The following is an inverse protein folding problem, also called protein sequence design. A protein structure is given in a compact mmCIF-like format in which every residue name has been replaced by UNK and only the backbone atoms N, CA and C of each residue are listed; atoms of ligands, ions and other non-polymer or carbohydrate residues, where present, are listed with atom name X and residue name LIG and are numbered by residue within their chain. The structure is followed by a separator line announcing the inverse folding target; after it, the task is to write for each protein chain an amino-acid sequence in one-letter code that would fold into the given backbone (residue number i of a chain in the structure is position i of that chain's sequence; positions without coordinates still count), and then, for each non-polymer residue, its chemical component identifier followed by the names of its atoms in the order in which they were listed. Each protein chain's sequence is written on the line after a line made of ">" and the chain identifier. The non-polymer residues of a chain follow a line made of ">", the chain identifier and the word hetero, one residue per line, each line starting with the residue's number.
data_IF_982641804959
#
_entry.id   IF_982641804959
#
_cell.length_a   1.000
_cell.length_b   1.000
_cell.length_c   1.000
_cell.angle_alpha   90.00
_cell.angle_beta   90.00
_cell.angle_gamma   90.00
#
_symmetry.space_group_name_H-M   'P 1'
#
loop_
_entity.id
_entity.type
_entity.pdbx_description
1 polymer ?
#
# COMPACT_ATOMS: atom_id res chain seq x y z
N UNK A 1 16.86 -11.23 -10.56
CA UNK A 1 15.78 -10.13 -10.07
C UNK A 1 16.10 -10.45 -8.30
N UNK A 2 16.78 -9.09 -7.30
CA UNK A 2 16.67 -9.32 -5.99
C UNK A 2 15.38 -8.98 -5.36
N UNK A 3 14.77 -9.55 -4.38
CA UNK A 3 13.71 -10.06 -3.45
C UNK A 3 12.75 -8.20 -3.67
N UNK A 4 13.20 -7.43 -3.73
CA UNK A 4 12.70 -6.35 -3.71
C UNK A 4 11.82 -5.83 -5.14
N UNK A 5 12.38 -6.18 -6.18
CA UNK A 5 12.03 -6.49 -7.14
C UNK A 5 10.93 -7.28 -7.59
N UNK A 6 10.77 -8.61 -6.95
CA UNK A 6 9.84 -9.41 -7.15
C UNK A 6 8.64 -8.82 -6.37
N UNK A 7 8.54 -8.61 -5.00
CA UNK A 7 7.75 -8.19 -4.38
C UNK A 7 7.05 -6.67 -4.88
N UNK A 8 8.07 -5.81 -5.65
CA UNK A 8 7.24 -4.55 -6.13
C UNK A 8 6.41 -5.37 -7.51
N UNK A 9 6.99 -6.24 -8.31
CA UNK A 9 6.49 -6.90 -9.58
C UNK A 9 5.17 -7.36 -8.70
N UNK A 10 4.76 -8.25 -7.96
CA UNK A 10 4.01 -8.63 -7.57
C UNK A 10 2.58 -7.58 -6.73
N UNK A 11 2.92 -6.78 -6.40
CA UNK A 11 2.07 -5.18 -6.13
C UNK A 11 2.09 -4.96 -7.17
N UNK A 12 2.52 -4.66 -8.34
CA UNK A 12 2.08 -4.06 -9.44
C UNK A 12 0.95 -5.30 -10.28
N UNK A 13 1.04 -6.20 -9.89
CA UNK A 13 0.63 -7.59 -10.72
C UNK A 13 -0.87 -7.37 -9.90
N UNK A 14 -0.95 -7.45 -8.86
CA UNK A 14 -1.98 -6.92 -8.00
C UNK A 14 -2.97 -5.81 -8.29
N UNK A 15 -2.16 -4.74 -8.27
CA UNK A 15 -2.67 -3.99 -8.74
C UNK A 15 -4.00 -3.31 -9.67
N UNK A 16 -2.98 -3.99 -11.36
CA UNK A 16 -3.32 -4.10 -12.71
C UNK A 16 -4.96 -5.34 -12.82
N UNK A 17 -4.68 -6.40 -11.31
CA UNK A 17 -5.38 -7.55 -11.22
C UNK A 17 -7.20 -7.26 -11.04
N UNK A 18 -6.79 -6.40 -10.26
CA UNK A 18 -8.08 -5.42 -9.43
C UNK A 18 -9.05 -4.58 -9.73
N UNK A 19 -10.46 -4.59 -10.59
CA UNK A 19 -10.93 -3.96 -10.99
C UNK A 19 -11.16 -2.93 -10.51
N UNK A 20 -11.60 -2.75 -9.19
CA UNK A 20 -11.81 -1.23 -8.36
C UNK A 20 -10.25 -0.43 -8.45
N UNK A 21 -9.36 -0.29 -8.61
CA UNK A 21 -7.99 -0.08 -8.28
C UNK A 21 -8.18 0.48 -9.70
N UNK A 22 -7.74 2.31 -9.56
CA UNK A 22 -8.04 3.30 -10.67
C UNK A 22 -6.26 3.64 -10.97
N UNK A 23 -5.51 3.75 -9.72
CA UNK A 23 -4.25 4.25 -10.07
C UNK A 23 -3.54 3.87 -8.44
N UNK A 24 -2.16 3.25 -8.75
CA UNK A 24 -1.29 2.99 -7.61
C UNK A 24 -0.17 4.20 -7.82
N UNK A 25 -0.01 4.63 -6.73
CA UNK A 25 1.45 5.86 -6.93
C UNK A 25 2.95 5.64 -5.75
N UNK A 26 3.49 5.26 -6.15
CA UNK A 26 4.56 5.27 -5.60
C UNK A 26 5.28 6.13 -5.10
N UNK A 27 5.21 6.38 -2.91
CA UNK A 27 6.00 7.39 -2.62
C UNK A 27 6.87 7.36 -1.86
N UNK A 28 7.00 8.12 -0.73
CA UNK A 28 8.28 7.73 0.24
C UNK A 28 9.94 8.05 -0.75
N UNK A 29 10.85 7.28 -0.15
CA UNK A 29 12.14 6.66 -0.38
C UNK A 29 12.58 6.63 -1.92
N UNK A 30 11.77 5.36 -2.36
CA UNK A 30 11.95 4.65 -3.79
C UNK A 30 10.61 5.81 -4.93
N UNK A 31 10.86 6.52 -4.88
CA UNK A 31 10.02 7.63 -5.41
C UNK A 31 10.53 9.04 -6.16
N UNK A 32 11.84 8.79 -5.13
CA UNK A 32 13.11 9.92 -5.90
C UNK A 32 13.92 9.65 -6.66
N UNK A 33 14.79 10.57 -6.75
CA UNK A 33 16.09 10.42 -8.14
C UNK A 33 17.19 9.47 -7.06
N UNK A 34 17.47 9.75 -5.54
CA UNK A 34 18.29 9.44 -4.55
C UNK A 34 18.68 7.93 -4.34
N UNK A 35 19.62 7.54 -4.64
CA UNK A 35 19.55 5.78 -3.96
C UNK A 35 18.95 5.47 -2.82
N UNK A 36 18.80 4.34 -2.88
CA UNK A 36 17.80 3.86 -1.89
C UNK A 36 18.94 2.28 -1.49
N UNK A 37 19.27 2.49 0.35
CA UNK A 37 19.64 0.81 -0.03
C UNK A 37 18.37 -0.13 0.23
N UNK A 38 19.50 -1.78 0.40
CA UNK A 38 18.72 -3.17 0.40
C UNK A 38 17.52 -2.89 1.47
N UNK A 39 17.47 -2.00 2.22
CA UNK A 39 16.32 -2.41 4.03
C UNK A 39 15.53 -1.64 3.40
N UNK A 40 14.96 -0.52 2.48
CA UNK A 40 14.15 0.73 2.29
C UNK A 40 13.00 -0.45 1.90
N UNK A 41 11.95 0.22 2.15
CA UNK A 41 10.14 -0.57 2.32
C UNK A 41 9.96 0.12 0.95
N UNK A 42 8.69 -0.13 0.77
CA UNK A 42 7.66 0.22 -0.24
C UNK A 42 6.33 1.03 -0.23
N UNK A 43 6.37 2.59 -0.07
CA UNK A 43 5.19 3.59 0.45
C UNK A 43 4.25 3.47 -1.06
N UNK A 44 3.40 2.91 -0.61
CA UNK A 44 2.63 3.31 -2.14
C UNK A 44 0.63 3.85 -1.58
N UNK A 45 0.37 4.67 -2.34
CA UNK A 45 -0.68 5.45 -2.36
C UNK A 45 -1.87 4.49 -3.00
N UNK A 46 -2.96 3.89 -2.96
CA UNK A 46 -3.71 3.37 -3.73
C UNK A 46 -5.21 3.79 -3.98
N UNK A 47 -5.53 4.36 -5.05
CA UNK A 47 -7.01 4.81 -5.32
C UNK A 47 -7.60 3.86 -5.84
N UNK A 48 -8.78 3.63 -5.22
CA UNK A 48 -10.13 2.65 -5.62
C UNK A 48 -11.32 3.49 -6.20
N UNK A 49 -12.16 2.94 -6.47
CA UNK A 49 -13.44 3.53 -6.57
C UNK A 49 -14.56 2.98 -5.21
N UNK A 50 -14.13 1.97 -4.73
CA UNK A 50 -14.84 1.24 -3.35
C UNK A 50 -13.51 1.13 -2.68
N UNK A 51 -12.61 2.19 -1.73
CA UNK A 51 -11.59 1.45 -0.72
C UNK A 51 -12.11 1.25 0.46
N UNK A 52 -13.07 1.12 0.68
CA UNK A 52 -14.01 0.55 2.17
C UNK A 52 -13.58 -0.77 1.73
N UNK A 53 -14.04 -1.59 0.95
CA UNK A 53 -13.81 -3.20 1.07
C UNK A 53 -12.30 -3.45 1.89
N UNK A 54 -11.41 -2.44 0.93
CA UNK A 54 -9.74 -3.18 1.20
C UNK A 54 -9.61 -2.65 3.10
N UNK A 55 -10.35 -2.01 3.54
CA UNK A 55 -10.14 -1.74 4.66
C UNK A 55 -10.69 -2.77 5.90
N UNK A 56 -12.09 -3.57 5.57
CA UNK A 56 -12.33 -4.01 6.30
C UNK A 56 -12.11 -6.06 5.91
N UNK A 57 -11.41 -5.80 4.85
CA UNK A 57 -10.76 -7.51 4.44
C UNK A 57 -9.14 -7.41 4.46
N UNK A 58 -8.45 -8.09 5.18
CA UNK A 58 -6.97 -7.97 4.45
C UNK A 58 -6.44 -9.26 3.53
N UNK A 59 -7.35 -9.58 2.91
CA UNK A 59 -7.15 -10.72 2.43
C UNK A 59 -5.87 -10.59 0.84
N UNK A 60 -6.11 -9.28 0.23
CA UNK A 60 -5.59 -8.83 -0.62
C UNK A 60 -4.03 -8.36 -0.12
N UNK A 61 -3.69 -8.78 0.95
CA UNK A 61 -2.23 -8.50 1.40
C UNK A 61 -1.89 -9.22 0.88
N UNK A 62 -2.04 -10.86 0.85
CA UNK A 62 -1.66 -12.27 0.71
C UNK A 62 -1.03 -12.20 -0.42
N UNK A 63 -1.75 -10.71 -1.83
CA UNK A 63 -1.28 -11.51 -3.44
C UNK A 63 0.15 -11.18 -3.68
N UNK A 64 0.89 -10.36 -2.68
CA UNK A 64 2.40 -10.07 -2.62
C UNK A 64 3.60 -10.42 -1.64
N UNK A 65 3.04 -11.47 -1.48
CA UNK A 65 3.78 -12.13 -0.18
C UNK A 65 3.32 -12.67 0.86
N UNK A 66 4.36 -13.16 1.65
CA UNK A 66 4.03 -13.82 3.25
C UNK A 66 3.50 -12.50 4.24
N UNK A 67 2.49 -12.52 4.58
CA UNK A 67 2.11 -11.79 5.83
C UNK A 67 2.45 -12.36 6.41
N UNK A 68 3.54 -11.41 7.40
CA UNK A 68 4.07 -11.59 8.81
C UNK A 68 2.75 -10.89 9.70
N UNK A 69 3.16 -9.48 9.78
CA UNK A 69 2.80 -8.57 10.87
C UNK A 69 2.04 -7.81 10.05
N UNK A 70 0.56 -6.85 10.41
CA UNK A 70 -0.36 -6.14 10.01
C UNK A 70 -0.72 -5.38 11.01
N UNK A 71 -0.52 -4.18 10.69
CA UNK A 71 -0.81 -2.71 11.78
C UNK A 71 -1.91 -2.12 11.08
N UNK A 72 -3.34 -1.52 11.18
CA UNK A 72 -4.40 -0.68 10.31
C UNK A 72 -3.86 0.22 11.21
N UNK A 73 -3.51 1.61 9.92
CA UNK A 73 -4.00 2.74 10.74
C UNK A 73 -5.58 3.13 10.51
N UNK A 74 -6.05 3.46 11.38
CA UNK A 74 -7.57 4.10 11.45
C UNK A 74 -7.11 5.81 11.33
N UNK A 75 -7.82 6.18 10.41
CA UNK A 75 -7.88 7.44 10.49
C UNK A 75 -9.31 8.02 10.62
N UNK A 76 -9.44 9.12 11.05
CA UNK A 76 -10.87 10.02 11.25
C UNK A 76 -10.51 11.27 10.45
N UNK A 77 -11.28 11.42 9.14
CA UNK A 77 -11.13 12.96 8.42
C UNK A 77 -12.00 13.89 9.29
N UNK A 78 -11.84 14.94 10.39
CA UNK A 78 -12.31 15.78 10.84
C UNK A 78 -12.99 17.31 10.26
N UNK A 79 -13.60 18.14 10.42
CA UNK A 79 -13.53 19.16 9.97
C UNK A 79 -11.89 19.99 10.32
N UNK A 80 -11.20 19.62 10.92
CA UNK A 80 -9.63 20.21 11.28
C UNK A 80 -8.59 19.50 10.41
N UNK A 81 -8.81 18.49 10.05
CA UNK A 81 -7.87 17.40 8.91
C UNK A 81 -8.05 15.59 9.13
N UNK A 82 -6.62 15.07 8.60
CA UNK A 82 -6.39 13.93 8.93
C UNK A 82 -6.22 13.81 10.77
N UNK A 83 -7.08 12.77 11.55
CA UNK A 83 -6.31 12.46 12.71
C UNK A 83 -6.33 11.43 13.04
N UNK A 84 -5.88 10.60 13.84
CA UNK A 84 -5.58 8.90 13.92
C UNK A 84 -7.62 9.22 15.02
N UNK A 85 -7.88 7.89 14.80
CA UNK A 85 -9.16 7.45 15.55
C UNK A 85 -8.89 7.14 17.22
N UNK A 86 -9.66 7.84 17.62
CA UNK A 86 -9.67 7.71 19.51
C UNK A 86 -10.38 6.13 19.27
N UNK A 87 -9.70 5.17 20.21
CA UNK A 87 -10.26 3.48 20.14
C UNK A 87 -11.54 3.51 21.37
#
# INVERSE_FOLDING_TARGET
>A
MNKADEIFTQIIQWAKGEEPIRAMILVGSRAGIEPVDELADFDVAVFATNYQSYLQEDRWLHHFGQLWVYIPEQYEIDNKGIALADD
#
